data_IF_112039479408
#
_entry.id   IF_112039479408
#
_cell.length_a   1.000
_cell.length_b   1.000
_cell.length_c   1.000
_cell.angle_alpha   90.00
_cell.angle_beta   90.00
_cell.angle_gamma   90.00
#
_symmetry.space_group_name_H-M   'P 1'
#
loop_
_entity.id
_entity.type
_entity.pdbx_description
1 polymer ?
#
# COMPACT_ATOMS: atom_id res chain seq x y z
N UNK A 1 18.44 15.27 12.93
CA UNK A 1 18.71 15.88 11.15
C UNK A 1 17.20 16.27 10.67
N UNK A 2 16.47 17.03 10.61
CA UNK A 2 15.47 17.78 10.29
C UNK A 2 15.11 17.58 8.79
N UNK A 3 14.64 16.41 8.42
CA UNK A 3 14.42 16.78 7.09
C UNK A 3 13.16 17.02 6.33
N UNK A 4 13.13 17.98 6.18
CA UNK A 4 11.14 17.84 5.18
C UNK A 4 11.41 17.35 4.21
N UNK A 5 10.25 16.19 3.82
CA UNK A 5 10.22 15.84 2.37
C UNK A 5 10.10 16.35 0.93
N UNK A 6 10.94 16.30 0.30
CA UNK A 6 11.03 17.23 -0.59
C UNK A 6 9.97 16.39 -1.73
N UNK A 7 9.49 15.44 -1.72
CA UNK A 7 8.18 14.94 -2.58
C UNK A 7 7.32 14.88 -2.00
N UNK A 8 6.03 14.92 -2.37
CA UNK A 8 4.71 15.13 -2.29
C UNK A 8 3.98 13.91 -2.59
N UNK A 9 3.06 14.15 -1.53
CA UNK A 9 2.14 12.51 -1.66
C UNK A 9 1.52 12.97 -3.19
N UNK A 10 1.02 13.94 -3.97
CA UNK A 10 0.88 14.55 -5.19
C UNK A 10 1.10 13.89 -5.96
N UNK A 11 2.38 13.61 -6.13
CA UNK A 11 3.10 12.73 -6.72
C UNK A 11 2.99 11.19 -7.31
N UNK A 12 2.55 10.91 -6.01
CA UNK A 12 2.44 9.38 -5.51
C UNK A 12 0.92 9.31 -6.00
N UNK A 13 0.22 10.11 -5.92
CA UNK A 13 -1.19 9.77 -6.26
C UNK A 13 -1.25 10.28 -7.50
N UNK A 14 -0.76 11.13 -8.20
CA UNK A 14 -0.40 11.18 -9.66
C UNK A 14 -0.24 10.34 -10.30
N UNK A 15 0.89 9.51 -10.18
CA UNK A 15 1.37 8.25 -11.15
C UNK A 15 0.26 7.11 -10.40
N UNK A 16 0.08 6.40 -9.36
CA UNK A 16 -1.26 5.80 -8.94
C UNK A 16 -2.30 6.07 -10.25
N UNK A 17 -2.62 6.96 -10.31
CA UNK A 17 -4.04 7.76 -11.57
C UNK A 17 -3.10 7.72 -12.52
N UNK A 18 -2.32 8.05 -13.02
CA UNK A 18 -1.69 8.07 -15.12
C UNK A 18 -1.47 6.24 -14.88
N UNK A 19 -0.94 5.40 -13.52
CA UNK A 19 -0.95 3.99 -14.13
C UNK A 19 -2.42 3.34 -13.87
N UNK A 20 -2.82 3.34 -13.02
CA UNK A 20 -4.57 2.36 -12.95
C UNK A 20 -5.62 3.19 -14.00
N UNK A 21 -5.74 4.41 -13.87
CA UNK A 21 -6.78 4.78 -14.43
C UNK A 21 -6.37 5.38 -15.98
N UNK A 22 -5.28 5.85 -16.58
CA UNK A 22 -5.51 6.83 -17.90
C UNK A 22 -4.74 5.40 -18.57
N UNK A 23 -3.66 4.57 -18.00
CA UNK A 23 -2.76 3.55 -18.95
C UNK A 23 -3.91 2.32 -19.64
N UNK A 24 -5.24 1.96 -18.89
CA UNK A 24 -5.37 1.28 -19.50
C UNK A 24 -6.54 1.39 -20.65
N UNK A 25 -6.49 3.05 -20.89
CA UNK A 25 -7.20 3.43 -22.03
C UNK A 25 -6.07 3.39 -23.34
N UNK A 26 -4.99 3.92 -22.77
CA UNK A 26 -3.59 3.90 -23.42
C UNK A 26 -3.34 2.19 -23.87
N UNK A 27 -4.01 1.43 -22.89
CA UNK A 27 -2.92 0.41 -23.23
C UNK A 27 -4.58 -0.88 -24.54
N UNK A 28 -5.62 -0.36 -24.60
CA UNK A 28 -7.07 -1.07 -25.20
C UNK A 28 -6.23 -0.38 -26.92
N UNK A 29 -5.73 1.54 -26.92
CA UNK A 29 -5.87 1.46 -27.70
C UNK A 29 -4.52 1.48 -28.58
N UNK A 30 -3.29 1.22 -27.64
CA UNK A 30 -2.12 0.91 -28.76
C UNK A 30 -1.51 -0.45 -28.61
N UNK A 31 -2.31 -1.48 -27.61
CA UNK A 31 -1.93 -2.94 -27.38
C UNK A 31 -2.78 -3.49 -27.80
N UNK A 32 -3.86 -3.39 -28.95
CA UNK A 32 -4.69 -4.01 -29.39
C UNK A 32 -5.15 -5.80 -29.50
N UNK A 33 -3.57 -6.38 -29.75
CA UNK A 33 -3.05 -7.30 -30.95
C UNK A 33 -2.98 -7.86 -29.69
N UNK A 34 -2.59 -7.48 -28.27
CA UNK A 34 -1.88 -8.14 -27.63
C UNK A 34 -2.83 -9.23 -26.54
N UNK A 35 -1.66 -10.52 -26.15
CA UNK A 35 -3.04 -11.17 -25.34
C UNK A 35 -3.86 -10.96 -24.15
N UNK A 36 -3.22 -10.22 -23.43
CA UNK A 36 -4.10 -9.32 -22.31
C UNK A 36 -4.79 -8.27 -22.58
N UNK A 37 -4.98 -7.33 -23.77
CA UNK A 37 -5.94 -6.37 -24.27
C UNK A 37 -6.92 -7.33 -24.70
N UNK A 38 -7.03 -8.67 -25.57
CA UNK A 38 -7.89 -9.38 -26.00
C UNK A 38 -8.74 -10.36 -24.90
N UNK A 39 -8.17 -10.46 -24.01
CA UNK A 39 -8.30 -11.48 -22.42
C UNK A 39 -9.62 -9.83 -22.07
N UNK A 40 -8.79 -8.66 -21.90
CA UNK A 40 -9.75 -7.59 -21.48
C UNK A 40 -10.87 -7.30 -22.01
N UNK A 41 -10.68 -7.17 -23.33
CA UNK A 41 -11.90 -7.29 -24.37
C UNK A 41 -13.26 -7.86 -24.47
N UNK A 42 -13.28 -8.98 -23.60
CA UNK A 42 -14.18 -9.50 -23.75
C UNK A 42 -15.00 -9.45 -22.66
N UNK A 43 -14.52 -8.21 -21.74
CA UNK A 43 -15.02 -7.07 -20.36
C UNK A 43 -15.27 -6.10 -20.91
N UNK A 44 -14.86 -5.67 -21.49
CA UNK A 44 -14.88 -3.72 -21.35
C UNK A 44 -14.88 -3.56 -22.77
N UNK A 45 -15.08 -2.63 -23.48
CA UNK A 45 -14.84 -1.74 -24.57
C UNK A 45 -14.24 -0.43 -24.76
N UNK A 46 -13.75 -0.02 -25.46
CA UNK A 46 -12.38 1.58 -25.52
C UNK A 46 -13.75 2.62 -25.59
N UNK A 47 -14.94 2.12 -25.61
CA UNK A 47 -15.90 3.36 -25.88
C UNK A 47 -16.55 3.58 -24.17
N UNK A 48 -16.30 2.69 -23.25
CA UNK A 48 -17.10 2.61 -21.75
C UNK A 48 -16.42 3.18 -21.27
N UNK A 49 -14.72 3.83 -21.64
CA UNK A 49 -14.46 4.38 -20.51
C UNK A 49 -14.54 6.23 -21.13
N UNK A 50 -15.68 6.57 -21.50
CA UNK A 50 -16.27 7.48 -22.03
C UNK A 50 -16.52 8.86 -20.70
N UNK A 51 -16.70 9.87 -21.14
CA UNK A 51 -17.12 11.10 -20.56
C UNK A 51 -17.26 11.12 -19.25
N UNK A 52 -18.32 10.46 -18.16
CA UNK A 52 -18.27 10.13 -17.21
C UNK A 52 -17.02 9.35 -16.41
N UNK A 53 -16.52 8.46 -16.82
CA UNK A 53 -15.32 7.99 -16.29
C UNK A 53 -14.01 8.80 -16.11
N UNK A 54 -14.09 9.85 -17.02
CA UNK A 54 -12.94 10.35 -17.14
C UNK A 54 -13.23 11.82 -16.36
N UNK A 55 -14.43 12.48 -16.04
CA UNK A 55 -15.08 13.16 -15.68
C UNK A 55 -14.48 12.51 -13.59
N UNK A 56 -15.39 11.92 -13.26
CA UNK A 56 -15.10 11.38 -11.88
C UNK A 56 -13.77 11.16 -11.60
N UNK A 57 -12.84 10.47 -12.50
CA UNK A 57 -11.14 10.32 -12.36
C UNK A 57 -10.55 11.86 -12.16
N UNK A 58 -11.04 12.45 -12.97
CA UNK A 58 -10.64 13.69 -12.33
C UNK A 58 -11.15 14.56 -11.61
N UNK A 59 -11.89 14.69 -11.19
CA UNK A 59 -12.55 14.87 -10.02
C UNK A 59 -11.94 14.19 -8.66
N UNK A 60 -11.63 13.25 -8.43
CA UNK A 60 -11.07 12.50 -7.44
C UNK A 60 -9.28 13.00 -7.15
N UNK A 61 -8.73 13.41 -8.75
CA UNK A 61 -7.78 14.26 -8.62
C UNK A 61 -7.37 15.34 -8.29
N UNK A 62 -8.13 16.47 -8.34
CA UNK A 62 -8.44 17.22 -7.91
C UNK A 62 -8.87 17.51 -6.59
N UNK A 63 -9.76 17.10 -5.91
CA UNK A 63 -10.26 16.51 -4.62
C UNK A 63 -9.08 16.27 -3.64
N UNK A 64 -8.53 15.38 -3.99
CA UNK A 64 -7.41 15.08 -3.00
C UNK A 64 -6.50 15.90 -3.17
N UNK A 65 -5.74 16.75 -4.19
CA UNK A 65 -4.62 18.04 -4.76
C UNK A 65 -5.15 19.42 -3.82
N UNK A 66 -6.35 19.27 -3.55
CA UNK A 66 -7.03 20.49 -3.03
C UNK A 66 -6.64 20.06 -1.40
N UNK A 67 -7.24 19.05 -1.09
CA UNK A 67 -7.21 18.46 0.20
C UNK A 67 -6.03 18.89 0.83
N UNK A 68 -5.29 18.30 0.39
CA UNK A 68 -3.46 18.05 -0.02
C UNK A 68 -2.76 19.22 0.60
N UNK A 69 -3.10 20.27 -0.26
CA UNK A 69 -2.69 21.69 -0.51
C UNK A 69 -3.06 22.64 0.76
N UNK A 70 -4.49 22.43 0.93
CA UNK A 70 -4.61 23.25 2.29
C UNK A 70 -4.33 22.71 3.40
N UNK A 71 -4.18 21.23 3.51
CA UNK A 71 -3.54 20.48 5.11
C UNK A 71 -2.44 20.95 5.29
N UNK A 72 -1.18 20.55 4.26
CA UNK A 72 -0.03 20.68 4.34
C UNK A 72 0.76 22.33 4.43
N UNK A 73 -0.76 22.90 3.77
CA UNK A 73 0.19 24.60 4.49
C UNK A 73 -0.81 25.00 5.73
N UNK A 74 -1.12 24.18 6.38
CA UNK A 74 -2.11 24.56 7.87
C UNK A 74 -0.69 24.88 9.12
N UNK A 75 -0.84 25.92 9.56
CA UNK A 75 -0.23 26.05 10.66
C UNK A 75 -0.27 25.05 12.09
N UNK A 76 0.09 24.06 12.03
CA UNK A 76 0.07 23.02 12.81
C UNK A 76 0.75 23.32 13.94
N UNK A 77 0.87 23.22 15.54
CA UNK A 77 1.89 23.37 16.52
C UNK A 77 2.84 22.38 15.84
N UNK A 78 4.03 22.31 16.55
CA UNK A 78 5.09 21.04 16.79
C UNK A 78 4.57 19.81 17.41
N UNK A 79 4.79 18.57 16.93
CA UNK A 79 4.27 17.45 17.49
C UNK A 79 5.89 16.59 18.27
N UNK A 80 5.90 16.32 19.65
CA UNK A 80 7.65 15.96 20.07
C UNK A 80 7.12 14.34 20.12
N UNK A 81 5.78 13.73 19.30
CA UNK A 81 5.89 12.47 19.91
C UNK A 81 6.87 11.24 19.19
N UNK A 82 7.61 10.94 20.47
CA UNK A 82 8.39 9.94 20.21
C UNK A 82 9.83 10.50 19.79
N UNK A 83 10.12 12.04 19.92
CA UNK A 83 11.19 12.73 19.89
C UNK A 83 12.31 12.41 20.89
N UNK A 84 11.85 12.04 22.45
CA UNK A 84 12.73 12.34 23.42
C UNK A 84 13.28 10.88 23.34
N UNK A 85 12.33 9.80 22.57
CA UNK A 85 12.65 8.33 22.70
C UNK A 85 13.12 7.80 22.19
N UNK A 86 13.62 8.32 20.91
CA UNK A 86 14.31 8.16 20.29
C UNK A 86 16.17 7.81 21.01
N UNK A 87 16.42 8.54 21.71
CA UNK A 87 17.19 8.34 22.44
C UNK A 87 17.56 7.44 23.78
N UNK A 88 17.18 7.02 24.08
CA UNK A 88 16.70 5.84 24.78
C UNK A 88 17.96 4.67 24.43
N UNK A 89 18.64 3.93 24.73
CA UNK A 89 20.09 2.89 24.35
C UNK A 89 19.05 2.04 23.97
N UNK A 90 18.24 1.67 24.84
CA UNK A 90 17.53 0.10 24.95
C UNK A 90 15.86 0.21 24.10
N UNK A 91 15.43 1.44 23.24
CA UNK A 91 14.08 1.65 23.06
C UNK A 91 14.47 0.84 21.55
N UNK A 92 15.51 1.03 20.70
CA UNK A 92 15.25 0.02 19.71
C UNK A 92 16.16 -1.07 19.81
N UNK A 93 16.33 -1.65 20.27
CA UNK A 93 16.56 -3.01 20.82
C UNK A 93 15.66 -3.92 21.14
N UNK A 94 14.74 -3.15 22.14
CA UNK A 94 13.43 -3.95 22.72
C UNK A 94 12.32 -4.15 21.28
N UNK A 95 12.43 -2.70 21.00
CA UNK A 95 11.51 -2.98 19.16
C UNK A 95 12.12 -3.99 18.31
N UNK A 96 13.17 -4.09 18.17
CA UNK A 96 13.58 -5.22 17.32
C UNK A 96 13.12 -6.39 17.88
N UNK A 97 13.42 -6.27 19.13
CA UNK A 97 13.13 -7.94 19.72
C UNK A 97 11.65 -8.35 19.20
N UNK A 98 10.96 -7.44 19.78
CA UNK A 98 9.37 -7.95 19.68
C UNK A 98 9.35 -7.98 18.50
N UNK A 99 9.76 -7.31 17.22
CA UNK A 99 9.28 -7.38 16.02
C UNK A 99 10.21 -8.67 15.44
N UNK A 100 11.16 -9.46 15.76
CA UNK A 100 12.07 -10.73 15.47
C UNK A 100 11.15 -11.57 15.83
N UNK A 101 10.27 -11.20 17.13
CA UNK A 101 9.74 -12.63 18.06
C UNK A 101 8.49 -12.62 17.36
N UNK A 102 7.66 -11.42 16.65
CA UNK A 102 6.81 -11.49 16.31
C UNK A 102 6.68 -12.02 14.52
N UNK A 103 7.74 -12.10 14.26
CA UNK A 103 8.33 -12.70 12.50
C UNK A 103 8.84 -14.43 12.92
N UNK A 104 9.38 -14.28 14.07
CA UNK A 104 9.49 -16.17 14.46
C UNK A 104 8.27 -16.76 14.62
N UNK A 105 7.05 -16.14 15.39
CA UNK A 105 6.05 -16.65 16.03
C UNK A 105 5.26 -16.90 14.39
N UNK A 106 5.32 -15.90 13.48
CA UNK A 106 4.70 -15.85 12.77
C UNK A 106 5.57 -17.26 11.66
N UNK A 107 6.16 -17.67 11.33
CA UNK A 107 6.81 -18.29 10.68
C UNK A 107 6.58 -19.86 10.91
N UNK A 108 7.07 -20.21 12.32
CA UNK A 108 6.67 -21.02 13.37
C UNK A 108 4.66 -21.72 13.49
N UNK A 109 3.94 -20.63 12.78
CA UNK A 109 2.65 -20.98 12.76
C UNK A 109 2.34 -21.40 11.67
N UNK A 110 3.10 -20.63 10.43
CA UNK A 110 3.10 -21.36 9.21
C UNK A 110 2.99 -22.44 9.21
N UNK A 111 4.44 -23.00 9.75
CA UNK A 111 4.36 -24.36 9.34
C UNK A 111 3.70 -25.47 10.50
N UNK A 112 3.27 -24.71 11.26
CA UNK A 112 2.18 -25.37 11.46
C UNK A 112 0.99 -25.83 11.50
N UNK A 113 0.52 -24.76 10.74
CA UNK A 113 -0.79 -24.46 9.73
C UNK A 113 -0.76 -25.20 7.98
N UNK A 114 0.74 -26.15 8.09
CA UNK A 114 0.24 -26.79 6.77
C UNK A 114 0.33 -25.98 5.79
N UNK A 115 1.02 -24.58 6.17
CA UNK A 115 0.73 -23.64 4.82
C UNK A 115 2.31 -24.28 4.05
N UNK A 116 2.14 -24.48 3.17
CA UNK A 116 3.27 -24.55 1.84
C UNK A 116 3.84 -22.95 1.28
N UNK A 117 5.22 -23.15 2.63
CA UNK A 117 5.84 -21.98 1.96
C UNK A 117 6.55 -22.03 0.77
N UNK A 118 6.41 -21.04 -0.36
CA UNK A 118 6.67 -20.49 -1.69
C UNK A 118 6.12 -21.49 -2.76
N UNK A 119 4.09 -21.76 -2.10
CA UNK A 119 3.16 -22.26 -3.05
C UNK A 119 3.06 -21.69 -4.30
N UNK A 120 3.03 -20.08 -4.10
CA UNK A 120 2.65 -19.22 -4.58
C UNK A 120 1.20 -19.08 -4.73
N UNK A 121 -0.26 -18.58 -5.26
CA UNK A 121 -1.52 -18.60 -5.51
C UNK A 121 -2.00 -19.75 -5.24
N UNK A 122 -1.61 -20.81 -5.86
CA UNK A 122 -1.68 -22.74 -5.94
C UNK A 122 -3.11 -22.93 -4.63
N UNK A 123 -2.52 -22.64 -3.92
CA UNK A 123 -2.99 -22.94 -2.29
C UNK A 123 -4.44 -21.96 -1.73
N UNK A 124 -4.87 -20.43 -2.25
CA UNK A 124 -5.07 -19.53 -2.05
C UNK A 124 -4.76 -18.70 -0.99
N UNK A 125 -5.42 -17.50 -0.53
CA UNK A 125 -4.39 -16.46 -0.27
C UNK A 125 -4.56 -16.62 1.65
N UNK A 126 -3.98 -17.36 2.19
CA UNK A 126 -4.22 -17.38 3.98
C UNK A 126 -3.43 -16.35 4.18
N UNK A 127 -4.51 -15.59 4.70
CA UNK A 127 -4.90 -14.09 4.73
C UNK A 127 -4.41 -14.02 6.39
N UNK A 128 -4.45 -15.11 7.27
CA UNK A 128 -4.18 -14.73 8.31
C UNK A 128 -2.17 -14.61 8.44
N UNK A 129 -1.73 -15.26 7.34
CA UNK A 129 -0.20 -15.23 7.81
C UNK A 129 0.45 -14.19 7.41
N UNK A 130 -0.14 -13.67 6.09
CA UNK A 130 0.10 -12.65 5.25
C UNK A 130 0.00 -11.27 5.59
N UNK A 131 -0.97 -10.98 6.48
CA UNK A 131 -1.48 -9.95 7.24
C UNK A 131 -0.15 -9.49 8.53
N UNK A 132 -0.10 -10.22 8.83
CA UNK A 132 1.28 -10.19 9.73
C UNK A 132 2.62 -9.79 9.69
N UNK A 133 2.89 -10.40 8.30
CA UNK A 133 4.49 -10.67 7.30
C UNK A 133 4.21 -9.16 6.51
N UNK A 134 3.37 -8.47 6.71
CA UNK A 134 3.06 -7.09 5.97
C UNK A 134 3.12 -5.74 7.04
N UNK A 135 2.67 -6.24 8.39
CA UNK A 135 2.73 -5.17 9.16
C UNK A 135 4.40 -5.41 9.89
N UNK A 136 5.01 -6.63 10.02
CA UNK A 136 6.66 -6.75 10.10
C UNK A 136 7.13 -6.07 8.89
N UNK A 137 6.69 -6.37 8.06
CA UNK A 137 7.61 -5.21 6.69
C UNK A 137 7.76 -4.37 6.79
N UNK A 138 6.44 -3.18 6.86
CA UNK A 138 6.15 -2.47 7.02
C UNK A 138 6.63 -1.24 7.81
N UNK A 139 6.26 -2.18 9.37
CA UNK A 139 7.42 -1.98 10.78
C UNK A 139 8.95 -1.46 10.69
N UNK A 140 9.05 -2.84 9.75
CA UNK A 140 10.63 -2.53 9.69
C UNK A 140 11.36 -1.52 9.23
N UNK A 141 10.68 -0.72 7.62
CA UNK A 141 11.25 0.29 7.65
C UNK A 141 10.83 1.19 8.08
N UNK A 142 9.49 1.39 8.48
CA UNK A 142 9.78 2.73 9.64
C UNK A 142 10.09 3.07 10.52
N UNK A 143 10.84 1.81 11.40
CA UNK A 143 11.80 1.66 12.37
C UNK A 143 13.28 1.87 11.88
N UNK A 144 13.81 1.27 10.81
CA UNK A 144 14.78 1.53 10.02
C UNK A 144 15.22 3.18 9.81
N UNK A 145 13.94 3.86 9.17
CA UNK A 145 14.14 4.79 9.14
C UNK A 145 14.13 6.31 10.20
N UNK A 146 13.55 5.73 11.42
CA UNK A 146 13.15 6.39 12.77
C UNK A 146 14.71 6.11 13.46
N UNK A 147 15.56 5.24 13.94
CA UNK A 147 16.32 5.49 14.67
C UNK A 147 17.86 5.32 13.53
N UNK A 148 18.76 6.36 14.37
CA UNK A 148 19.48 6.78 13.21
C UNK A 148 21.06 5.98 13.70
N UNK A 149 21.14 5.36 14.53
CA UNK A 149 22.31 4.64 14.26
C UNK A 149 22.59 3.19 13.74
N UNK A 150 23.80 3.52 12.77
CA UNK A 150 24.05 2.57 11.67
C UNK A 150 23.61 0.70 12.59
N UNK A 151 23.93 0.35 13.39
CA UNK A 151 23.36 -1.50 13.69
C UNK A 151 22.12 -1.43 13.70
N UNK A 152 21.28 -0.50 14.26
CA UNK A 152 20.24 -0.83 14.46
C UNK A 152 19.17 -0.81 13.32
N UNK A 153 19.56 0.41 12.22
CA UNK A 153 18.62 0.40 11.09
C UNK A 153 19.57 -1.16 9.90
N UNK A 154 20.54 -1.77 9.98
CA UNK A 154 20.75 -2.89 9.75
C UNK A 154 19.87 -4.26 10.33
N UNK A 155 19.71 -3.80 11.55
CA UNK A 155 19.30 -4.92 12.00
C UNK A 155 17.34 -4.81 11.18
N UNK A 156 16.99 -3.83 11.10
CA UNK A 156 15.60 -3.40 10.74
C UNK A 156 15.50 -4.01 9.20
N UNK A 157 16.47 -3.36 8.43
CA UNK A 157 16.64 -3.60 7.02
C UNK A 157 16.73 -5.12 7.02
N UNK A 158 17.64 -6.34 7.94
CA UNK A 158 18.05 -7.84 7.95
C UNK A 158 16.21 -8.28 8.37
N UNK A 159 15.18 -7.80 9.15
CA UNK A 159 13.95 -8.47 9.58
C UNK A 159 13.27 -7.91 8.44
N UNK A 160 13.43 -6.77 7.16
CA UNK A 160 12.83 -6.49 6.48
C UNK A 160 12.65 -7.43 5.16
N UNK A 161 14.11 -7.77 5.10
CA UNK A 161 14.85 -8.69 3.50
C UNK A 161 14.14 -9.66 4.11
N UNK A 162 14.66 -10.48 5.39
CA UNK A 162 13.90 -11.52 5.51
C UNK A 162 12.03 -11.69 5.42
N UNK A 163 11.30 -10.82 5.95
CA UNK A 163 9.70 -10.78 6.13
C UNK A 163 9.67 -10.54 4.52
N UNK A 164 10.08 -9.91 3.34
CA UNK A 164 10.05 -9.91 2.16
C UNK A 164 10.04 -10.98 0.99
N UNK A 165 11.35 -12.15 1.65
CA UNK A 165 12.09 -13.21 1.07
C UNK A 165 10.42 -14.05 1.28
N UNK A 166 9.62 -14.13 1.71
CA UNK A 166 8.59 -14.79 2.85
C UNK A 166 7.35 -14.32 2.24
N UNK A 167 7.10 -13.01 1.75
CA UNK A 167 5.99 -12.00 1.08
C UNK A 167 5.92 -12.48 -0.51
N UNK A 168 7.11 -12.68 -1.05
CA UNK A 168 7.68 -13.04 -2.18
C UNK A 168 6.99 -14.52 -2.43
N UNK A 169 7.76 -15.04 -2.05
CA UNK A 169 6.80 -16.68 -1.89
C UNK A 169 5.51 -16.91 -1.91
N UNK A 170 5.00 -16.13 -1.22
CA UNK A 170 3.57 -16.25 -1.06
C UNK A 170 2.66 -15.15 -2.05
N UNK A 171 3.45 -14.80 -2.86
CA UNK A 171 3.00 -14.22 -4.09
C UNK A 171 2.34 -12.49 -3.99
N UNK A 172 2.98 -11.87 -2.95
CA UNK A 172 2.81 -10.44 -2.45
C UNK A 172 3.87 -9.92 -2.65
N UNK A 173 4.09 -9.35 -3.72
CA UNK A 173 5.12 -8.20 -4.85
C UNK A 173 4.89 -7.54 -3.87
N UNK A 174 3.79 -6.37 -4.20
CA UNK A 174 3.34 -4.95 -3.66
C UNK A 174 4.05 -4.57 -2.36
N UNK A 175 4.46 -5.43 -1.69
CA UNK A 175 4.80 -5.40 -0.29
C UNK A 175 6.19 -4.66 -0.16
N UNK A 176 6.99 -5.76 -0.95
CA UNK A 176 8.42 -5.50 -1.42
C UNK A 176 8.33 -4.49 -2.42
N UNK A 177 7.69 -3.80 -3.03
CA UNK A 177 7.88 -2.89 -4.12
C UNK A 177 7.63 -1.77 -3.58
N UNK A 178 6.59 -1.29 -2.42
CA UNK A 178 6.14 -0.37 -1.54
C UNK A 178 7.90 0.12 -0.70
N UNK A 179 8.57 -1.40 -0.07
CA UNK A 179 9.11 -0.82 1.02
C UNK A 179 10.31 -0.29 0.28
N UNK A 180 11.10 -1.29 -1.35
CA UNK A 180 12.00 -0.40 -1.81
C UNK A 180 11.89 1.15 -2.33
N UNK A 181 10.80 1.33 -2.63
CA UNK A 181 10.38 3.08 -3.28
C UNK A 181 10.54 3.53 -1.76
N UNK A 182 9.59 2.91 -0.77
CA UNK A 182 10.13 3.81 0.45
C UNK A 182 11.83 4.49 0.78
N UNK A 183 12.40 3.07 0.73
CA UNK A 183 14.21 3.55 0.94
C UNK A 183 14.68 4.34 -0.25
N UNK A 184 14.26 4.32 -1.68
CA UNK A 184 14.89 5.40 -2.81
C UNK A 184 14.04 6.51 -2.27
N UNK A 185 12.99 6.83 -1.81
CA UNK A 185 12.05 8.34 -1.43
C UNK A 185 13.31 8.68 -0.41
N UNK A 186 13.55 8.07 0.82
CA UNK A 186 14.51 8.36 1.68
C UNK A 186 15.87 8.97 1.23
N UNK A 187 16.30 7.80 0.48
CA UNK A 187 17.77 8.23 -0.16
C UNK A 187 17.53 9.45 -0.66
N UNK A 188 16.69 9.86 -1.74
CA UNK A 188 16.59 10.88 -2.51
C UNK A 188 16.33 12.00 -1.53
N UNK A 189 15.30 12.12 -0.37
CA UNK A 189 15.12 13.36 0.57
C UNK A 189 16.64 13.46 1.13
N UNK A 190 17.39 12.75 1.44
CA UNK A 190 18.89 12.79 2.38
C UNK A 190 19.98 13.76 1.24
N UNK A 191 19.82 12.70 -0.09
CA UNK A 191 21.00 13.25 -1.16
C UNK A 191 20.21 13.05 -2.85
N UNK A 192 19.38 14.79 -2.86
CA UNK A 192 18.78 14.18 -3.89
C UNK A 192 19.97 14.24 -5.13
N UNK A 193 21.49 15.04 -4.93
CA UNK A 193 21.98 14.52 -6.29
C UNK A 193 22.05 12.96 -6.77
N UNK A 194 21.75 12.28 -5.81
CA UNK A 194 21.62 10.75 -6.14
C UNK A 194 21.00 10.26 -7.22
N UNK A 195 19.89 10.84 -7.89
CA UNK A 195 19.11 10.90 -8.74
C UNK A 195 19.91 11.26 -9.91
N UNK A 196 20.65 11.88 -10.00
CA UNK A 196 21.88 12.47 -10.83
C UNK A 196 22.39 11.31 -11.36
N UNK A 197 23.30 10.09 -10.58
CA UNK A 197 23.89 9.41 -11.19
C UNK A 197 23.66 8.50 -11.79
N UNK A 198 24.22 7.27 -12.49
CA UNK A 198 23.78 6.53 -13.66
C UNK A 198 23.72 4.93 -12.55
N UNK A 199 24.64 5.06 -11.10
CA UNK A 199 24.27 4.11 -10.58
C UNK A 199 22.58 3.94 -10.00
N UNK A 200 22.43 5.14 -9.62
CA UNK A 200 20.52 4.71 -9.38
C UNK A 200 20.06 4.70 -10.02
N UNK A 201 20.37 5.00 -11.79
CA UNK A 201 19.06 4.80 -12.68
C UNK A 201 19.15 3.13 -12.60
N UNK A 202 20.45 2.47 -13.20
CA UNK A 202 20.83 1.23 -13.44
C UNK A 202 20.42 0.35 -12.17
N UNK A 203 20.61 0.40 -10.84
CA UNK A 203 19.99 -0.15 -9.50
C UNK A 203 18.47 0.38 -9.50
N UNK A 204 17.70 1.09 -9.83
CA UNK A 204 16.29 1.12 -10.33
C UNK A 204 15.77 0.57 -11.55
N UNK A 205 16.26 0.38 -12.61
CA UNK A 205 16.02 -0.31 -13.77
C UNK A 205 16.14 -1.86 -13.67
N UNK A 206 17.27 -2.18 -12.76
CA UNK A 206 17.72 -4.09 -12.16
C UNK A 206 16.59 -3.98 -11.40
N UNK A 207 15.95 -3.49 -10.39
CA UNK A 207 15.14 -3.83 -9.54
C UNK A 207 13.97 -3.90 -10.09
N UNK A 208 13.43 -3.31 -10.96
CA UNK A 208 12.26 -3.08 -11.87
C UNK A 208 11.93 -4.66 -13.18
N UNK A 209 13.29 -4.74 -13.43
CA UNK A 209 13.11 -6.20 -14.15
C UNK A 209 13.52 -7.02 -13.21
N UNK A 210 13.84 -7.15 -12.17
CA UNK A 210 13.99 -8.09 -11.50
C UNK A 210 12.73 -8.56 -10.90
N UNK A 211 11.70 -7.30 -9.95
CA UNK A 211 10.36 -8.08 -10.15
C UNK A 211 9.39 -8.49 -10.99
N UNK A 212 9.50 -8.08 -12.52
CA UNK A 212 9.00 -8.46 -13.46
C UNK A 212 9.57 -10.05 -13.98
N UNK A 213 10.66 -10.10 -13.16
CA UNK A 213 10.93 -11.92 -14.01
C UNK A 213 11.04 -12.66 -12.68
N UNK A 214 10.57 -11.83 -11.62
CA UNK A 214 9.99 -13.17 -10.76
C UNK A 214 8.43 -13.71 -11.63
N UNK A 215 7.63 -12.23 -11.96
CA UNK A 215 6.92 -12.73 -12.11
C UNK A 215 6.31 -13.61 -13.30
N UNK A 216 7.52 -13.40 -14.35
CA UNK A 216 7.41 -14.42 -15.60
C UNK A 216 7.57 -15.62 -14.91
N UNK A 217 8.86 -15.77 -14.09
CA UNK A 217 9.66 -17.01 -13.74
C UNK A 217 8.14 -17.70 -13.27
N UNK A 218 7.61 -16.64 -12.50
CA UNK A 218 6.28 -18.05 -12.02
C UNK A 218 4.88 -18.37 -12.85
N UNK A 219 4.93 -17.66 -13.73
CA UNK A 219 3.64 -17.65 -14.56
C UNK A 219 4.33 -19.31 -15.46
N UNK A 220 5.71 -19.74 -15.30
CA UNK A 220 6.11 -20.59 -16.21
C UNK A 220 6.48 -20.16 -17.24
N UNK A 221 6.41 -19.35 -18.01
CA UNK A 221 6.49 -18.47 -19.72
C UNK A 221 7.77 -18.27 -19.99
N UNK A 222 7.63 -18.80 -21.26
CA UNK A 222 8.80 -18.12 -21.63
C UNK A 222 9.77 -16.51 -21.56
N UNK A 223 10.75 -15.89 -21.32
CA UNK A 223 10.78 -14.51 -21.30
C UNK A 223 10.84 -13.93 -22.53
N UNK A 224 9.62 -13.01 -22.79
CA UNK A 224 9.45 -12.23 -24.34
C UNK A 224 9.38 -10.52 -23.70
N UNK A 225 9.98 -9.86 -24.37
CA UNK A 225 9.62 -8.37 -24.26
C UNK A 225 8.13 -8.08 -24.16
N UNK A 226 7.34 -8.69 -25.17
CA UNK A 226 5.29 -8.14 -24.84
C UNK A 226 5.32 -9.09 -23.96
N UNK A 227 5.70 -10.15 -23.43
CA UNK A 227 5.15 -10.74 -21.53
C UNK A 227 5.60 -9.75 -20.50
N UNK A 228 6.85 -9.47 -20.75
CA UNK A 228 7.12 -8.31 -19.58
C UNK A 228 6.25 -6.87 -19.73
N UNK A 229 6.23 -6.26 -20.82
CA UNK A 229 4.86 -4.97 -21.37
C UNK A 229 3.63 -5.70 -20.41
N UNK A 230 3.38 -6.89 -20.85
CA UNK A 230 1.74 -7.37 -20.70
C UNK A 230 1.83 -7.64 -19.24
N UNK A 231 2.76 -8.27 -18.36
CA UNK A 231 2.64 -7.91 -16.92
C UNK A 231 2.45 -7.42 -16.49
N UNK A 232 3.06 -5.83 -16.69
CA UNK A 232 3.23 -4.09 -16.03
C UNK A 232 1.72 -3.61 -16.69
N UNK A 233 1.37 -3.81 -18.02
CA UNK A 233 -0.09 -3.17 -18.52
C UNK A 233 -1.27 -4.04 -18.06
N UNK A 234 -0.91 -5.51 -17.86
CA UNK A 234 -2.45 -6.23 -17.49
C UNK A 234 -2.81 -5.90 -16.24
N UNK A 235 -2.00 -5.56 -15.06
CA UNK A 235 -2.24 -5.03 -13.75
C UNK A 235 -3.17 -4.10 -13.85
N UNK A 236 -3.10 -2.66 -14.33
CA UNK A 236 -3.77 -1.43 -14.27
C UNK A 236 -4.89 -1.99 -15.34
N UNK A 237 -4.91 -2.61 -16.24
CA UNK A 237 -6.21 -2.85 -17.06
C UNK A 237 -7.37 -3.70 -16.52
N UNK A 238 -6.58 -5.23 -15.85
CA UNK A 238 -7.34 -5.72 -15.28
C UNK A 238 -8.17 -5.47 -14.10
N UNK A 239 -7.37 -4.71 -13.44
CA UNK A 239 -8.23 -4.06 -12.52
C UNK A 239 -8.90 -3.16 -12.65
N UNK A 240 -9.00 -2.32 -13.85
CA UNK A 240 -10.08 -1.37 -14.29
C UNK A 240 -11.15 -1.75 -14.96
N UNK A 241 -11.40 -2.89 -15.33
CA UNK A 241 -12.71 -3.79 -15.56
C UNK A 241 -13.68 -3.56 -14.32
N UNK A 242 -13.26 -3.90 -13.41
CA UNK A 242 -14.28 -2.90 -12.26
C UNK A 242 -14.85 -2.33 -12.02
N UNK A 243 -14.23 -1.46 -12.49
CA UNK A 243 -14.37 0.18 -12.40
C UNK A 243 -15.74 0.19 -13.77
N UNK A 244 -15.42 -0.47 -15.01
CA UNK A 244 -16.65 -0.16 -16.01
C UNK A 244 -17.69 -1.33 -15.67
N UNK A 245 -17.30 -2.72 -14.85
CA UNK A 245 -18.57 -3.21 -14.91
C UNK A 245 -19.51 -2.80 -13.80
N UNK A 246 -18.76 -2.12 -12.84
CA UNK A 246 -19.64 -1.04 -11.84
C UNK A 246 -20.20 -0.21 -12.51
N UNK A 247 -19.98 0.84 -13.12
CA UNK A 247 -20.80 1.85 -14.14
C UNK A 247 -21.92 1.41 -15.02
N UNK A 248 -21.57 0.21 -15.43
CA UNK A 248 -23.25 -0.44 -16.00
C UNK A 248 -23.92 -0.87 -15.40
N UNK A 249 -23.74 -1.03 -13.97
CA UNK A 249 -24.66 -1.55 -13.07
C UNK A 249 -25.66 -0.39 -12.02
N UNK A 250 -25.32 0.64 -11.97
CA UNK A 250 -25.38 1.83 -11.23
C UNK A 250 -26.74 2.55 -11.45
N UNK A 251 -27.15 2.00 -12.36
CA UNK A 251 -28.55 2.93 -12.52
C UNK A 251 -29.85 2.37 -11.87
N UNK A 252 -29.80 1.38 -11.28
CA UNK A 252 -30.78 1.09 -9.75
C UNK A 252 -30.28 1.37 -8.54
N UNK A 253 -29.05 1.47 -8.39
CA UNK A 253 -28.50 1.44 -7.09
C UNK A 253 -29.04 3.08 -6.14
N UNK A 254 -28.95 2.92 -4.71
CA UNK A 254 -28.93 4.29 -3.89
C UNK A 254 -27.86 5.26 -3.85
N UNK A 255 -28.54 6.34 -4.51
CA UNK A 255 -27.58 7.67 -4.59
C UNK A 255 -26.12 7.52 -2.89
N UNK A 256 -27.00 7.30 -2.07
CA UNK A 256 -25.80 7.34 -0.68
C UNK A 256 -25.58 5.49 -0.02
N UNK A 257 -24.59 5.44 -0.21
CA UNK A 257 -24.08 4.26 0.16
C UNK A 257 -23.70 4.41 2.07
N UNK A 258 -23.71 3.54 2.35
CA UNK A 258 -22.83 3.23 3.83
C UNK A 258 -21.34 2.40 3.43
N UNK A 259 -20.37 2.89 3.95
CA UNK A 259 -18.90 2.50 3.98
C UNK A 259 -18.80 1.32 4.88
N UNK A 260 -19.71 0.59 4.62
CA UNK A 260 -19.07 -1.06 5.20
C UNK A 260 -17.76 -1.74 5.06
N UNK A 261 -16.99 -1.77 3.92
CA UNK A 261 -15.22 -1.98 3.86
C UNK A 261 -15.14 -1.01 4.94
N UNK A 262 -15.19 0.53 5.36
CA UNK A 262 -14.73 1.29 5.91
C UNK A 262 -14.54 0.29 6.91
N UNK A 263 -15.92 0.27 7.92
CA UNK A 263 -16.24 -0.57 9.43
C UNK A 263 -15.76 -1.91 9.05
N UNK A 264 -15.85 -2.35 8.43
CA UNK A 264 -14.83 -3.85 8.22
C UNK A 264 -13.21 -3.79 8.58
N UNK A 265 -12.84 -2.51 7.64
CA UNK A 265 -11.41 -2.29 7.92
C UNK A 265 -10.49 -2.13 9.47
N UNK A 266 -11.89 -1.20 10.48
CA UNK A 266 -11.75 -1.29 11.59
C UNK A 266 -11.56 -2.55 12.58
N UNK A 267 -12.57 -3.02 12.07
CA UNK A 267 -12.71 -4.82 12.94
C UNK A 267 -11.56 -5.48 12.27
N UNK A 268 -11.43 -5.07 11.25
CA UNK A 268 -9.81 -6.10 10.75
C UNK A 268 -8.62 -5.04 12.02
N UNK A 269 -8.28 -4.52 12.31
CA UNK A 269 -7.72 -3.90 13.56
C UNK A 269 -7.66 -4.82 14.46
N UNK A 270 -8.62 -5.79 15.34
CA UNK A 270 -8.53 -6.68 16.29
C UNK A 270 -7.96 -7.67 15.58
N UNK A 271 -6.72 -7.94 16.69
CA UNK A 271 -6.32 -9.27 16.04
C UNK A 271 -6.96 -10.46 16.10
N UNK A 272 -6.88 -11.62 15.46
CA UNK A 272 -8.04 -12.66 15.54
C UNK A 272 -7.81 -13.15 16.76
N UNK A 273 -6.84 -13.51 17.04
CA UNK A 273 -7.06 -14.23 18.65
C UNK A 273 -8.03 -13.41 19.78
N UNK A 274 -8.45 -12.42 19.73
CA UNK A 274 -9.32 -11.33 20.41
C UNK A 274 -10.81 -11.63 19.73
N UNK A 275 -10.25 -12.00 18.54
CA UNK A 275 -12.05 -11.85 17.98
C UNK A 275 -11.94 -12.99 17.00
N UNK A 276 -13.04 -14.16 17.30
CA UNK A 276 -12.36 -15.80 16.84
C UNK A 276 -13.45 -15.62 14.72
N UNK A 277 -14.41 -15.37 15.48
CA UNK A 277 -15.65 -15.11 14.24
C UNK A 277 -15.15 -13.97 13.15
N UNK A 278 -14.10 -12.99 13.50
CA UNK A 278 -14.09 -11.73 12.98
C UNK A 278 -14.43 -11.83 11.32
N UNK A 279 -13.33 -12.84 10.78
CA UNK A 279 -13.49 -12.88 9.25
C UNK A 279 -14.77 -13.52 8.66
N UNK A 280 -15.46 -13.79 9.40
CA UNK A 280 -17.15 -14.08 8.70
C UNK A 280 -18.13 -12.80 8.35
N UNK A 281 -18.21 -11.92 10.19
CA UNK A 281 -18.38 -11.19 9.84
C UNK A 281 -17.79 -10.02 8.43
N UNK A 282 -16.89 -10.02 8.56
CA UNK A 282 -15.71 -9.28 7.64
C UNK A 282 -16.70 -9.56 6.25
N UNK A 283 -16.49 -11.01 6.15
CA UNK A 283 -17.21 -11.27 4.45
C UNK A 283 -18.67 -11.04 4.53
N UNK A 284 -19.19 -11.06 5.13
CA UNK A 284 -20.74 -10.51 5.56
C UNK A 284 -21.08 -9.67 5.02
N UNK A 285 -20.36 -8.30 5.88
CA UNK A 285 -20.91 -7.48 5.94
C UNK A 285 -19.96 -6.52 4.48
N UNK A 286 -18.71 -6.91 4.10
CA UNK A 286 -18.20 -6.36 2.97
C UNK A 286 -18.17 -6.78 1.43
N UNK A 287 -18.19 -5.60 0.88
CA UNK A 287 -18.74 -6.10 -0.93
C UNK A 287 -17.91 -7.03 -1.17
N UNK A 288 -18.71 -7.48 -2.00
CA UNK A 288 -18.26 -9.14 -2.52
C UNK A 288 -16.93 -8.41 -3.74
N UNK A 289 -15.86 -8.56 -4.34
CA UNK A 289 -14.96 -8.34 -4.70
C UNK A 289 -15.05 -9.18 -6.11
N UNK A 290 -15.21 -10.40 -5.70
CA UNK A 290 -15.79 -11.45 -6.63
C UNK A 290 -16.76 -11.04 -7.90
N UNK A 291 -17.78 -10.28 -7.24
CA UNK A 291 -19.45 -10.16 -8.15
C UNK A 291 -18.49 -9.29 -9.11
N UNK A 292 -17.68 -8.12 -8.87
CA UNK A 292 -17.77 -6.98 -10.37
C UNK A 292 -16.00 -7.21 -10.99
N UNK A 293 -15.84 -7.71 -9.93
CA UNK A 293 -13.52 -7.99 -10.52
C UNK A 293 -13.66 -9.53 -11.09
N UNK A 294 -13.72 -9.53 -12.02
CA UNK A 294 -12.73 -11.27 -12.71
C UNK A 294 -11.87 -11.84 -12.09
N UNK A 295 -11.25 -10.26 -12.06
CA UNK A 295 -9.69 -11.09 -12.18
C UNK A 295 -9.20 -10.65 -10.60
N UNK A 296 -10.02 -10.35 -9.78
CA UNK A 296 -9.82 -10.63 -8.20
C UNK A 296 -8.90 -9.24 -7.95
N UNK A 297 -9.16 -8.19 -8.97
CA UNK A 297 -8.25 -6.46 -8.15
C UNK A 297 -9.46 -5.66 -8.33
N UNK A 298 -9.46 -4.58 -7.37
CA UNK A 298 -10.75 -3.72 -7.72
C UNK A 298 -10.55 -2.57 -7.87
N UNK A 299 -10.63 -1.45 -8.84
CA UNK A 299 -10.57 -0.27 -8.86
C UNK A 299 -10.94 0.66 -8.14
N UNK A 300 -9.95 1.96 -7.37
CA UNK A 300 -10.54 2.69 -6.84
C UNK A 300 -11.57 3.23 -7.07
N UNK A 301 -12.43 3.49 -8.38
CA UNK A 301 -13.20 3.59 -8.47
C UNK A 301 -14.42 3.04 -8.33
N UNK A 302 -14.71 1.73 -8.34
CA UNK A 302 -15.55 0.97 -7.55
C UNK A 302 -15.38 0.65 -6.14
N UNK A 303 -14.65 0.47 -5.45
CA UNK A 303 -14.30 0.90 -3.69
C UNK A 303 -15.08 2.40 -3.50
N UNK A 304 -14.49 3.34 -4.00
CA UNK A 304 -15.51 4.59 -3.75
C UNK A 304 -16.84 4.54 -3.85
N UNK A 305 -17.27 4.61 -4.86
CA UNK A 305 -18.81 4.32 -5.16
C UNK A 305 -19.53 3.61 -4.40
N UNK A 306 -19.34 2.02 -4.20
CA UNK A 306 -19.60 0.86 -3.47
C UNK A 306 -19.93 1.47 -2.18
N UNK A 307 -18.72 2.11 -1.53
CA UNK A 307 -18.98 2.48 -0.06
C UNK A 307 -19.29 3.98 0.40
N UNK A 308 -19.37 4.44 -0.63
CA UNK A 308 -19.82 6.32 -0.72
C UNK A 308 -20.96 6.98 -1.58
N UNK A 309 -21.16 6.08 -2.72
CA UNK A 309 -22.24 6.75 -3.86
C UNK A 309 -21.81 8.26 -4.02
N UNK A 310 -22.48 8.96 -4.35
CA UNK A 310 -22.23 10.41 -4.66
C UNK A 310 -21.46 11.10 -2.91
N UNK A 311 -21.29 10.40 -2.32
CA UNK A 311 -20.18 11.31 -0.91
C UNK A 311 -19.01 10.99 -1.22
N UNK A 312 -18.67 10.34 -2.41
CA UNK A 312 -17.04 9.64 -2.54
C UNK A 312 -16.21 10.81 -2.23
N UNK A 313 -16.35 12.48 -2.44
CA UNK A 313 -15.67 13.38 -2.46
C UNK A 313 -14.88 13.80 -1.08
N UNK A 314 -15.73 13.42 -0.19
CA UNK A 314 -15.60 13.42 1.42
C UNK A 314 -14.54 12.53 2.16
N UNK A 315 -14.51 11.43 1.06
CA UNK A 315 -13.97 10.05 1.74
C UNK A 315 -12.07 10.44 0.55
N UNK A 316 -12.00 11.02 -0.43
CA UNK A 316 -10.77 11.23 -1.22
C UNK A 316 -10.09 12.30 -1.13
N UNK A 317 -11.20 13.69 -0.27
CA UNK A 317 -10.77 14.29 0.74
C UNK A 317 -10.02 14.21 2.12
N UNK A 318 -10.63 13.32 2.88
CA UNK A 318 -10.25 12.77 3.81
C UNK A 318 -8.75 11.97 3.84
N UNK A 319 -8.25 11.66 2.83
CA UNK A 319 -6.83 10.91 2.36
C UNK A 319 -6.21 11.72 1.93
N UNK A 320 -7.04 12.96 1.53
CA UNK A 320 -5.81 14.04 0.59
C UNK A 320 -5.35 14.74 2.38
N UNK A 321 -6.53 15.35 3.55
CA UNK A 321 -6.04 15.77 4.65
C UNK A 321 -5.08 15.03 5.05
N UNK A 322 -5.47 13.76 5.54
CA UNK A 322 -4.37 12.65 6.05
C UNK A 322 -2.85 12.92 5.73
N UNK A 323 -2.62 12.49 4.28
CA UNK A 323 -1.08 12.66 3.88
C UNK A 323 -1.14 14.48 3.84
N UNK A 324 -1.77 15.49 3.77
CA UNK A 324 -1.27 16.75 4.16
C UNK A 324 -0.99 17.17 5.22
N UNK A 325 -1.58 16.31 6.29
CA UNK A 325 -1.39 16.35 7.83
C UNK A 325 0.12 15.86 8.15
N UNK A 326 0.07 14.80 7.80
CA UNK A 326 1.87 14.25 7.98
C UNK A 326 2.59 14.89 7.40
N UNK A 327 2.33 15.67 5.99
CA UNK A 327 3.75 16.32 5.38
C UNK A 327 3.87 17.35 5.88
N UNK A 328 2.51 18.07 6.73
CA UNK A 328 3.09 19.33 7.27
C UNK A 328 3.58 18.52 8.72
N UNK A 329 3.71 17.58 9.93
CA UNK A 329 3.82 17.18 11.02
C UNK A 329 5.30 16.21 10.88
N UNK A 330 5.90 15.88 9.58
CA UNK A 330 7.37 15.01 9.02
C UNK A 330 8.32 15.78 9.80
N UNK A 331 8.49 16.81 10.63
CA UNK A 331 9.75 17.56 11.14
C UNK A 331 9.65 16.90 12.32
N UNK A 332 8.69 15.68 12.85
CA UNK A 332 8.61 15.15 13.96
C UNK A 332 9.71 13.94 12.94
N UNK A 333 10.72 13.07 13.48
CA UNK A 333 10.91 11.76 12.94
C UNK A 333 10.39 10.46 12.39
N UNK A 334 9.09 10.00 13.89
CA UNK A 334 8.54 9.37 13.39
C UNK A 334 7.71 9.52 12.19
N UNK A 335 7.03 10.66 12.38
CA UNK A 335 5.44 10.86 11.31
C UNK A 335 6.62 11.25 10.00
N UNK A 336 7.95 11.61 9.98
CA UNK A 336 8.66 11.59 8.58
C UNK A 336 8.97 9.90 8.24
N UNK A 337 9.03 9.14 9.15
CA UNK A 337 9.33 7.75 8.39
C UNK A 337 8.07 7.06 8.31
N UNK A 338 6.52 7.36 9.37
CA UNK A 338 5.43 6.73 8.75
C UNK A 338 5.24 7.76 7.55
N UNK A 339 5.30 9.24 7.14
CA UNK A 339 4.81 9.48 5.53
C UNK A 339 5.62 8.90 4.56
N UNK A 340 6.84 8.89 4.56
CA UNK A 340 8.34 8.26 3.72
C UNK A 340 7.40 6.81 3.26
N UNK A 341 7.36 6.26 4.38
CA UNK A 341 6.79 4.58 4.18
C UNK A 341 5.31 4.44 3.60
N UNK A 342 4.67 5.48 3.43
CA UNK A 342 2.87 5.37 3.44
C UNK A 342 3.07 6.31 2.02
N UNK A 343 3.78 6.77 1.64
CA UNK A 343 3.84 7.53 0.26
C UNK A 343 3.47 6.39 -0.91
N UNK A 344 4.46 5.58 -0.87
CA UNK A 344 3.99 4.51 -2.27
C UNK A 344 3.25 3.69 -1.77
N UNK A 345 2.12 3.89 -0.90
CA UNK A 345 0.71 2.96 -0.85
C UNK A 345 -0.46 3.79 -1.46
N UNK A 346 -0.23 5.18 -1.91
CA UNK A 346 -0.93 5.97 -2.82
C UNK A 346 -0.29 5.24 -4.64
N UNK A 347 0.54 4.85 -4.30
CA UNK A 347 0.45 4.71 -6.26
C UNK A 347 0.09 3.44 -6.29
N UNK A 348 -0.32 2.54 -5.90
CA UNK A 348 -0.35 0.63 -5.90
C UNK A 348 -1.67 0.48 -5.10
N UNK A 349 -1.50 0.59 -3.71
CA UNK A 349 -2.60 -0.23 -2.41
C UNK A 349 -3.88 1.01 -2.91
N UNK A 350 -4.21 2.35 -3.11
CA UNK A 350 -4.67 2.93 -2.96
C UNK A 350 -5.55 2.96 -4.56
N UNK A 351 -5.09 2.90 -4.97
CA UNK A 351 -5.95 2.71 -6.97
C UNK A 351 -6.51 0.97 -6.93
N UNK A 352 -5.83 0.01 -5.99
CA UNK A 352 -6.04 -1.25 -7.00
C UNK A 352 -6.70 -1.87 -5.75
N UNK A 353 -6.16 -1.85 -4.39
CA UNK A 353 -6.61 -2.96 -3.28
C UNK A 353 -8.06 -2.43 -2.70
N UNK A 354 -9.29 -2.75 -2.07
CA UNK A 354 -10.32 -2.63 -1.93
C UNK A 354 -9.94 -2.36 -0.24
N UNK A 355 -10.91 -1.37 0.32
CA UNK A 355 -10.50 -0.21 1.08
C UNK A 355 -10.39 -0.87 2.47
N UNK A 356 -10.90 -2.69 3.06
CA UNK A 356 -10.58 -2.94 3.84
C UNK A 356 -9.11 -3.08 4.20
N UNK A 357 -8.33 -3.19 2.78
CA UNK A 357 -6.70 -3.79 2.87
C UNK A 357 -5.66 -2.23 2.95
N UNK A 358 -6.46 -1.36 2.10
CA UNK A 358 -5.53 -0.10 2.29
C UNK A 358 -6.09 0.49 3.75
N UNK A 359 -7.27 0.74 4.18
CA UNK A 359 -6.84 1.26 5.59
C UNK A 359 -6.47 0.58 6.25
N UNK A 360 -6.43 -0.54 6.75
CA UNK A 360 -5.43 -1.20 7.55
C UNK A 360 -3.95 -0.77 7.15
N UNK A 361 -3.97 -1.20 6.09
CA UNK A 361 -2.40 -1.12 6.04
C UNK A 361 -1.54 0.54 6.24
N UNK A 362 -2.47 1.65 5.95
CA UNK A 362 -2.02 3.25 6.05
C UNK A 362 -2.21 3.34 7.34
N UNK A 363 -2.97 2.95 8.18
CA UNK A 363 -3.58 3.70 9.40
C UNK A 363 -3.06 2.49 10.38
N UNK A 364 -3.50 0.81 10.50
CA UNK A 364 -3.03 -0.10 11.80
C UNK A 364 -1.48 0.01 11.16
N UNK A 365 -1.13 -0.56 10.25
CA UNK A 365 0.35 -0.67 10.24
C UNK A 365 1.13 0.66 10.25
N UNK A 366 0.98 1.50 9.18
CA UNK A 366 1.38 2.71 9.27
C UNK A 366 1.32 4.06 10.26
N UNK A 367 0.26 4.05 11.12
CA UNK A 367 0.04 5.35 11.83
C UNK A 367 0.11 4.45 13.22
N UNK A 368 -0.91 3.26 13.54
CA UNK A 368 -1.57 3.28 15.16
C UNK A 368 -0.33 2.18 15.55
N UNK A 369 0.70 1.57 14.85
CA UNK A 369 0.96 0.25 15.17
C UNK A 369 2.68 0.76 15.53
N UNK A 370 2.88 1.32 14.80
CA UNK A 370 4.45 1.91 15.10
C UNK A 370 4.32 3.13 15.95
N UNK A 371 3.39 4.13 16.33
CA UNK A 371 3.05 5.23 17.74
C UNK A 371 2.96 4.06 18.73
N UNK A 372 2.05 3.19 18.48
CA UNK A 372 1.57 2.86 19.91
C UNK A 372 2.74 2.03 20.30
N UNK A 373 3.74 1.20 19.52
CA UNK A 373 4.87 0.24 20.14
C UNK A 373 5.69 1.21 21.28
N UNK A 374 5.93 2.68 20.32
CA UNK A 374 6.98 3.24 20.83
C UNK A 374 6.27 4.33 22.14
N UNK A 375 4.79 4.45 22.32
CA UNK A 375 4.54 4.60 23.39
C UNK A 375 4.42 4.08 24.39
N UNK A 376 4.05 2.62 24.16
CA UNK A 376 3.92 1.85 25.07
C UNK A 376 5.75 1.44 25.78
N UNK A 377 6.22 1.51 25.26
CA UNK A 377 7.62 0.87 25.35
C UNK A 377 8.18 2.32 26.10
N UNK A 378 7.78 3.41 25.68
CA UNK A 378 8.49 4.50 26.29
C UNK A 378 7.72 5.07 27.69
N UNK A 379 6.81 4.62 27.80
CA UNK A 379 6.21 4.67 29.59
C UNK A 379 6.35 3.61 30.12
N UNK A 380 6.64 2.31 29.90
CA UNK A 380 7.75 1.04 30.43
C UNK A 380 8.90 1.31 30.83
N UNK A 381 9.48 2.32 30.06
CA UNK A 381 11.03 2.73 30.55
C UNK A 381 11.09 3.79 31.13
N UNK A 382 10.06 5.00 31.27
CA UNK A 382 9.72 5.53 32.18
C UNK A 382 9.51 5.44 33.57
N UNK A 383 9.14 4.12 34.07
CA UNK A 383 8.86 3.84 35.18
C UNK A 383 9.98 3.34 36.06
N UNK A 384 11.18 3.41 35.44
CA UNK A 384 12.03 3.00 36.14
C UNK A 384 13.53 4.70 36.32
N UNK A 385 12.86 5.67 36.29
CA UNK A 385 13.52 6.50 36.43
C UNK A 385 12.76 7.07 37.51
#
# INVERSE_FOLDING_TARGET
>A
MNIKPKINAIYFFLFGFLYYIVSPVISLYFFDKSWFVLIAKQHVKLNDYGLAYSFISILCLLIFSLAYIIFSNLKLLKTNIGEKEKEHKLLPLIIFIIILSLLLFTIIKSYYSGVSLFSGYNEGYNISLLGPLATISFSSIIFMFYFEKRKYKTGFFIIYLISNVFLLGMGSRMFFLIGLISIAINEYNRNPKIIKTLRFHILSISLFLFILFIGIWRSNSELSLEKLLGIFFAEPLFTSISAINYLHIIENESLIKIPWDVIASFLNFIPSELFKDKIVIISEISYDIKSYSPFGASSLLTNIYINFGILFPIYIFSIGMVFGILSKLSYNKLIYSIYITTLPLLMFHFFREGFITYIKIQFFNGLIFPIFIILLISFLLRVKR
#
